data_IF_836026636228
#
_entry.id   IF_836026636228
#
_cell.length_a   1.000
_cell.length_b   1.000
_cell.length_c   1.000
_cell.angle_alpha   90.00
_cell.angle_beta   90.00
_cell.angle_gamma   90.00
#
_symmetry.space_group_name_H-M   'P 1'
#
loop_
_entity.id
_entity.type
_entity.pdbx_description
1 polymer ?
#
# COMPACT_ATOMS: atom_id res chain seq x y z
N UNK A 1 -44.49 30.73 -6.37
CA UNK A 1 -43.06 31.14 -5.87
C UNK A 1 -41.44 30.36 -6.54
N UNK A 2 -41.14 31.11 -7.09
CA UNK A 2 -39.39 30.65 -7.61
C UNK A 2 -38.77 30.39 -6.90
N UNK A 3 -38.55 29.86 -6.05
CA UNK A 3 -36.79 29.49 -5.23
C UNK A 3 -35.83 29.11 -6.46
N UNK A 4 -35.13 30.30 -6.59
CA UNK A 4 -33.85 30.44 -7.50
C UNK A 4 -32.59 29.72 -6.30
N UNK A 5 -32.76 28.37 -7.29
CA UNK A 5 -31.22 27.59 -6.69
C UNK A 5 -29.80 27.90 -7.28
N UNK A 6 -29.30 29.09 -6.34
CA UNK A 6 -28.14 29.92 -6.67
C UNK A 6 -27.24 28.54 -6.57
N UNK A 7 -26.82 28.18 -8.04
CA UNK A 7 -25.67 27.28 -8.11
C UNK A 7 -24.11 27.78 -7.58
N UNK A 8 -23.94 27.70 -6.71
CA UNK A 8 -22.47 27.94 -6.46
C UNK A 8 -21.34 27.30 -7.28
N UNK A 9 -21.01 27.64 -8.52
CA UNK A 9 -19.83 27.32 -8.99
C UNK A 9 -18.65 27.51 -8.26
N UNK A 10 -18.27 26.33 -7.55
CA UNK A 10 -16.76 26.56 -7.07
C UNK A 10 -15.91 26.38 -7.86
N UNK A 11 -15.33 27.63 -8.24
CA UNK A 11 -14.12 27.45 -9.25
C UNK A 11 -12.93 26.66 -8.84
N UNK A 12 -13.14 25.46 -8.21
CA UNK A 12 -11.53 24.53 -8.37
C UNK A 12 -11.00 24.31 -9.58
N UNK A 13 -9.75 24.67 -9.92
CA UNK A 13 -9.58 23.77 -11.34
C UNK A 13 -9.83 22.41 -11.26
N UNK A 14 -9.96 21.62 -11.96
CA UNK A 14 -10.70 20.94 -12.14
C UNK A 14 -8.99 19.78 -12.66
N UNK A 15 -8.47 20.68 -13.45
CA UNK A 15 -7.28 20.45 -13.87
C UNK A 15 -5.96 19.62 -13.06
N UNK A 16 -6.20 19.41 -11.42
CA UNK A 16 -5.45 18.73 -10.46
C UNK A 16 -5.81 17.87 -10.34
N UNK A 17 -7.12 17.59 -10.49
CA UNK A 17 -7.40 15.72 -10.11
C UNK A 17 -7.38 14.93 -11.08
N UNK A 18 -6.24 14.63 -11.45
CA UNK A 18 -5.97 13.36 -12.39
C UNK A 18 -5.80 12.54 -11.28
N UNK A 19 -6.82 11.65 -10.95
CA UNK A 19 -6.87 10.41 -10.32
C UNK A 19 -7.01 9.61 -11.50
N UNK A 20 -5.30 9.33 -11.76
CA UNK A 20 -5.38 8.10 -12.85
C UNK A 20 -5.46 6.96 -11.61
N UNK A 21 -6.18 5.73 -12.17
CA UNK A 21 -6.13 4.60 -11.17
C UNK A 21 -4.18 3.99 -11.45
N UNK A 22 -4.04 3.62 -10.02
CA UNK A 22 -2.44 3.18 -10.33
C UNK A 22 -2.78 2.09 -9.21
N UNK A 23 -1.81 0.92 -10.11
CA UNK A 23 -1.79 -0.67 -9.82
C UNK A 23 -0.47 -0.76 -9.08
N UNK A 24 -0.63 -0.90 -8.11
CA UNK A 24 0.40 -1.42 -7.21
C UNK A 24 1.03 -3.26 -7.31
N UNK A 25 2.35 -3.53 -7.41
CA UNK A 25 2.81 -4.48 -8.13
C UNK A 25 3.79 -5.45 -7.01
N UNK A 26 3.49 -6.49 -5.82
CA UNK A 26 4.42 -6.85 -5.36
C UNK A 26 5.72 -7.81 -6.10
N UNK A 27 6.99 -6.95 -6.60
CA UNK A 27 7.51 -7.26 -8.00
C UNK A 27 8.77 -7.78 -7.49
N UNK A 28 8.89 -6.57 -6.26
CA UNK A 28 10.46 -6.89 -5.72
C UNK A 28 10.90 -7.42 -4.49
N UNK A 29 11.83 -7.71 -3.81
CA UNK A 29 12.44 -7.75 -2.82
C UNK A 29 13.62 -7.91 -3.00
N UNK A 30 14.25 -7.48 -1.30
CA UNK A 30 15.49 -7.56 -1.23
C UNK A 30 16.10 -8.60 -0.75
N UNK A 31 16.98 -9.35 -1.27
CA UNK A 31 17.38 -10.84 -1.06
C UNK A 31 18.04 -11.70 -0.20
N UNK A 32 19.22 -10.40 0.07
CA UNK A 32 20.46 -10.36 0.77
C UNK A 32 21.37 -8.87 1.49
N UNK A 33 22.15 -9.29 2.51
CA UNK A 33 22.46 -8.09 2.79
C UNK A 33 23.57 -7.06 1.65
N UNK A 34 24.09 -7.54 0.62
CA UNK A 34 24.55 -6.80 -0.43
C UNK A 34 23.70 -5.93 -1.54
N UNK A 35 22.17 -5.95 -0.85
CA UNK A 35 20.85 -5.38 -1.49
C UNK A 35 20.97 -6.10 -3.22
N UNK A 36 21.21 -7.38 -2.91
CA UNK A 36 20.89 -8.04 -4.30
C UNK A 36 19.23 -8.00 -4.32
N UNK A 37 18.22 -7.75 -5.85
CA UNK A 37 16.97 -7.86 -5.74
C UNK A 37 16.44 -9.13 -6.70
N UNK A 38 15.45 -9.28 -6.32
CA UNK A 38 14.70 -10.54 -6.87
C UNK A 38 13.20 -9.51 -7.36
N UNK A 39 13.79 -10.04 -8.73
CA UNK A 39 12.64 -9.34 -9.84
C UNK A 39 11.18 -10.41 -10.35
N UNK A 40 9.99 -9.77 -10.72
CA UNK A 40 8.81 -10.41 -10.86
C UNK A 40 8.35 -9.40 -12.13
N UNK A 41 9.06 -8.57 -12.08
CA UNK A 41 8.54 -7.12 -13.00
C UNK A 41 8.04 -7.35 -14.57
N UNK A 42 6.78 -7.51 -15.37
CA UNK A 42 6.50 -7.58 -16.43
C UNK A 42 6.36 -6.77 -17.11
N UNK A 43 7.07 -6.12 -18.67
CA UNK A 43 6.65 -4.97 -19.02
C UNK A 43 5.44 -5.21 -19.89
N UNK A 44 4.68 -6.49 -20.29
CA UNK A 44 3.90 -7.11 -20.87
C UNK A 44 2.42 -6.46 -20.03
N UNK A 45 2.56 -7.05 -18.67
CA UNK A 45 1.82 -6.21 -17.03
C UNK A 45 1.65 -4.65 -17.35
N UNK A 46 2.76 -4.02 -17.64
CA UNK A 46 2.64 -2.41 -17.52
C UNK A 46 2.00 -2.21 -19.28
N UNK A 47 2.22 -2.56 -20.41
CA UNK A 47 1.91 -1.87 -21.51
C UNK A 47 0.42 -2.26 -20.90
N UNK A 48 -0.10 -3.69 -20.88
CA UNK A 48 -2.10 -3.87 -20.25
C UNK A 48 -2.24 -2.57 -19.88
N UNK A 49 -2.21 -2.49 -18.67
CA UNK A 49 -2.11 -1.22 -17.02
C UNK A 49 -2.07 -0.02 -18.04
N UNK A 50 -1.37 0.63 -19.15
CA UNK A 50 -1.14 1.84 -19.85
C UNK A 50 -2.61 1.74 -20.80
N UNK A 51 -2.53 0.52 -21.20
CA UNK A 51 -3.62 0.65 -22.21
C UNK A 51 -5.24 0.62 -21.36
N UNK A 52 -4.85 0.07 -20.25
CA UNK A 52 -6.35 0.51 -19.31
C UNK A 52 -6.45 2.02 -18.93
N UNK A 53 -5.20 2.99 -19.07
CA UNK A 53 -5.40 4.30 -18.64
C UNK A 53 -4.81 4.22 -16.99
N UNK A 54 -3.85 3.41 -16.90
CA UNK A 54 -3.50 2.99 -15.28
C UNK A 54 -2.13 3.39 -15.20
N UNK A 55 -1.20 3.67 -14.39
CA UNK A 55 0.10 3.89 -14.10
C UNK A 55 0.70 2.32 -12.87
N UNK A 56 1.38 2.32 -13.29
CA UNK A 56 1.93 1.06 -12.46
C UNK A 56 3.18 1.33 -11.93
N UNK A 57 3.03 1.00 -10.18
CA UNK A 57 3.98 1.18 -9.37
C UNK A 57 4.68 0.28 -9.00
N UNK A 58 6.18 -0.12 -9.40
CA UNK A 58 6.29 -1.42 -8.69
C UNK A 58 6.75 -1.45 -7.25
N UNK A 59 6.46 -2.26 -6.21
CA UNK A 59 7.03 -2.38 -4.96
C UNK A 59 7.87 -3.27 -5.00
N UNK A 60 8.66 -2.41 -3.97
CA UNK A 60 9.54 -3.21 -2.95
C UNK A 60 9.24 -3.89 -1.62
N UNK A 61 9.83 -4.69 -1.16
CA UNK A 61 9.93 -5.03 0.37
C UNK A 61 11.11 -5.37 0.83
N UNK A 62 11.05 -5.91 2.69
CA UNK A 62 12.34 -6.43 2.93
C UNK A 62 12.39 -7.61 3.67
N UNK A 63 11.14 -8.46 3.54
CA UNK A 63 10.94 -9.62 4.10
C UNK A 63 12.08 -10.54 4.50
N UNK A 64 12.80 -10.43 3.42
CA UNK A 64 13.75 -11.25 3.54
C UNK A 64 14.60 -11.76 4.74
N UNK A 65 14.57 -12.44 5.96
CA UNK A 65 15.53 -13.06 6.61
C UNK A 65 16.93 -12.86 6.62
N UNK A 66 17.31 -13.14 5.22
CA UNK A 66 18.97 -12.16 4.49
C UNK A 66 19.11 -10.88 4.69
N UNK A 67 18.58 -10.18 4.69
CA UNK A 67 18.63 -8.88 4.65
C UNK A 67 18.12 -8.15 5.99
N UNK A 68 18.88 -7.37 6.68
CA UNK A 68 18.80 -6.47 7.81
C UNK A 68 18.75 -4.70 7.43
N UNK A 69 17.40 -4.20 7.73
CA UNK A 69 17.50 -2.70 6.88
C UNK A 69 18.03 -1.88 8.13
N UNK A 70 18.41 -2.52 9.13
CA UNK A 70 19.32 -1.70 10.29
C UNK A 70 20.70 -1.55 9.93
N UNK A 71 20.98 -3.04 9.58
CA UNK A 71 22.33 -2.83 9.38
C UNK A 71 23.02 -2.43 7.83
N UNK A 72 22.60 -3.31 6.99
CA UNK A 72 22.60 -3.13 5.74
C UNK A 72 22.52 -2.00 4.58
N UNK A 73 21.69 -1.14 5.08
CA UNK A 73 21.20 0.57 4.75
C UNK A 73 22.19 1.01 5.20
N UNK A 74 22.87 0.65 6.39
CA UNK A 74 23.70 1.97 6.78
C UNK A 74 25.45 1.80 5.63
N UNK A 75 24.53 1.25 4.41
CA UNK A 75 26.58 0.91 4.00
C UNK A 75 25.84 1.49 2.46
N UNK A 76 26.31 2.75 1.70
CA UNK A 76 25.94 3.62 1.26
C UNK A 76 26.56 2.08 -0.77
N UNK A 77 26.96 1.37 -0.56
CA UNK A 77 27.26 0.49 -1.59
C UNK A 77 25.63 -0.44 -1.54
N UNK A 78 25.53 -0.81 -0.54
CA UNK A 78 24.13 -1.55 -0.39
C UNK A 78 23.15 -0.71 -0.95
N UNK A 79 22.87 0.52 -0.59
CA UNK A 79 21.76 1.45 -0.96
C UNK A 79 22.10 1.80 -2.67
N UNK A 80 22.87 2.12 -2.97
CA UNK A 80 23.33 2.21 -4.52
C UNK A 80 22.96 1.05 -5.32
N UNK A 81 23.23 -0.07 -5.02
CA UNK A 81 23.59 -1.45 -5.67
C UNK A 81 21.51 -1.69 -5.63
N UNK A 82 20.18 -1.52 -4.37
CA UNK A 82 19.27 -1.59 -4.79
C UNK A 82 18.52 -0.25 -6.03
N UNK A 83 19.08 0.83 -5.66
CA UNK A 83 18.45 1.36 -6.32
C UNK A 83 18.70 1.39 -8.03
N UNK A 84 20.22 1.36 -8.03
CA UNK A 84 20.44 0.73 -9.13
C UNK A 84 19.50 -0.46 -10.19
N UNK A 85 19.64 -1.36 -9.15
CA UNK A 85 18.54 -2.39 -10.05
C UNK A 85 17.42 -2.16 -10.11
N UNK A 86 16.63 -1.18 -9.46
CA UNK A 86 15.10 -0.90 -9.33
C UNK A 86 14.57 0.11 -10.38
N UNK A 87 15.97 0.92 -10.39
CA UNK A 87 15.96 1.94 -11.37
C UNK A 87 15.50 1.41 -13.48
N UNK A 88 16.76 0.26 -12.94
CA UNK A 88 17.26 -0.41 -14.39
C UNK A 88 15.78 -1.52 -14.67
N UNK A 89 14.96 -2.08 -13.67
CA UNK A 89 14.14 -2.80 -14.28
C UNK A 89 12.49 -1.85 -14.46
N UNK A 90 12.44 -0.82 -13.63
CA UNK A 90 11.54 0.21 -14.04
C UNK A 90 11.80 0.56 -15.28
N UNK A 91 12.78 0.80 -15.82
CA UNK A 91 13.10 1.84 -17.16
C UNK A 91 12.47 -0.11 -17.92
N UNK A 92 13.23 -0.55 -17.94
CA UNK A 92 12.93 -1.55 -18.66
C UNK A 92 11.78 -2.26 -19.07
N UNK A 93 10.73 -2.24 -17.87
CA UNK A 93 9.46 -2.60 -17.79
C UNK A 93 8.17 -1.01 -18.35
N UNK A 94 9.29 -0.34 -18.34
CA UNK A 94 8.23 1.60 -18.58
C UNK A 94 7.19 1.50 -17.85
N UNK A 95 7.65 1.34 -16.28
CA UNK A 95 6.63 1.61 -14.66
C UNK A 95 6.80 3.49 -14.86
N UNK A 96 5.88 3.65 -13.79
CA UNK A 96 5.45 4.78 -13.81
C UNK A 96 6.19 5.50 -12.64
N UNK A 97 6.18 4.24 -11.52
CA UNK A 97 6.81 4.93 -9.97
C UNK A 97 7.92 3.75 -9.33
N UNK A 98 8.17 3.94 -8.21
CA UNK A 98 8.43 2.63 -7.17
C UNK A 98 7.99 2.82 -5.78
N UNK A 99 7.27 1.53 -5.41
CA UNK A 99 6.39 1.90 -4.38
C UNK A 99 7.38 0.97 -3.02
N UNK A 100 7.91 1.77 -1.63
CA UNK A 100 8.83 1.07 -0.83
C UNK A 100 8.05 0.60 0.38
N UNK A 101 7.96 -0.49 0.44
CA UNK A 101 7.22 -1.34 1.58
C UNK A 101 7.93 -2.05 2.71
N UNK A 102 8.95 -1.29 3.13
CA UNK A 102 9.95 -1.73 4.13
C UNK A 102 8.88 -1.53 5.82
N UNK A 103 8.75 -2.69 5.83
CA UNK A 103 8.06 -3.15 7.17
C UNK A 103 9.46 -3.48 8.55
N UNK A 104 8.30 -3.59 9.64
CA UNK A 104 8.91 -3.96 10.68
C UNK A 104 10.02 -2.99 10.83
N UNK A 105 10.57 -2.15 10.23
CA UNK A 105 11.46 -1.21 10.91
C UNK A 105 11.82 -0.97 12.09
N UNK A 106 13.29 -1.42 12.50
CA UNK A 106 13.96 -0.76 14.02
C UNK A 106 14.11 0.53 13.89
N UNK A 107 13.96 1.24 15.45
CA UNK A 107 14.30 2.58 15.42
C UNK A 107 16.07 3.06 15.35
N UNK A 108 16.89 2.08 15.01
CA UNK A 108 18.10 2.06 14.97
C UNK A 108 18.26 2.45 13.44
N UNK A 109 17.53 1.64 13.01
CA UNK A 109 17.58 2.00 10.89
C UNK A 109 16.93 2.83 10.38
N UNK A 110 16.24 3.73 11.31
CA UNK A 110 15.31 4.94 10.61
C UNK A 110 16.13 5.78 10.04
N UNK A 111 17.68 6.32 10.43
CA UNK A 111 18.43 7.48 9.84
C UNK A 111 18.86 6.25 8.79
N UNK A 112 19.15 5.34 8.32
CA UNK A 112 19.51 4.41 7.34
C UNK A 112 18.45 4.35 6.31
N UNK A 113 17.46 4.29 6.40
CA UNK A 113 15.92 4.13 5.44
C UNK A 113 15.54 5.14 5.20
N UNK A 114 15.71 6.29 6.31
CA UNK A 114 15.71 7.62 5.35
C UNK A 114 16.50 8.18 4.37
N UNK A 115 17.94 7.90 4.35
CA UNK A 115 18.80 8.34 3.68
C UNK A 115 18.98 7.60 2.17
N UNK A 116 18.39 5.82 2.42
CA UNK A 116 17.84 5.44 1.50
C UNK A 116 16.56 6.13 0.76
N UNK A 117 15.51 6.33 1.47
CA UNK A 117 14.83 7.20 0.42
C UNK A 117 15.00 8.26 -0.08
N UNK A 118 15.77 9.45 0.64
CA UNK A 118 16.11 10.51 -0.24
C UNK A 118 17.29 10.00 -1.18
N UNK A 119 17.95 9.46 -1.39
CA UNK A 119 18.65 8.81 -2.62
C UNK A 119 17.97 8.21 -3.38
N UNK A 120 16.91 7.02 -3.36
CA UNK A 120 15.89 6.85 -4.59
C UNK A 120 15.46 7.84 -4.80
N UNK A 121 14.74 8.78 -4.17
CA UNK A 121 13.49 9.73 -5.01
C UNK A 121 14.51 10.43 -5.57
N UNK A 122 15.45 11.01 -5.61
CA UNK A 122 16.51 12.02 -6.18
C UNK A 122 16.84 11.16 -7.73
N UNK A 123 16.75 9.84 -7.56
CA UNK A 123 17.39 9.02 -8.54
C UNK A 123 16.36 8.94 -9.52
N UNK A 124 15.06 8.32 -9.01
CA UNK A 124 14.08 8.75 -9.49
C UNK A 124 13.54 9.76 -10.26
N UNK A 125 13.79 10.77 -10.07
CA UNK A 125 12.90 11.70 -10.23
C UNK A 125 14.21 12.33 -11.80
N UNK A 126 15.30 11.80 -11.39
CA UNK A 126 15.93 12.17 -12.42
C UNK A 126 15.60 11.03 -13.89
N UNK A 127 15.02 10.59 -13.54
CA UNK A 127 14.23 9.64 -14.79
C UNK A 127 12.38 9.34 -14.95
N UNK A 128 11.85 10.86 -14.16
CA UNK A 128 10.69 11.00 -13.94
C UNK A 128 9.65 9.93 -13.55
N UNK A 129 10.04 9.49 -12.43
CA UNK A 129 9.68 8.17 -11.85
C UNK A 129 9.16 8.87 -10.23
N UNK A 130 7.66 8.32 -9.77
CA UNK A 130 7.35 8.60 -8.67
C UNK A 130 8.04 7.95 -7.96
N UNK A 131 8.16 8.33 -6.65
CA UNK A 131 8.75 7.36 -5.66
C UNK A 131 7.24 7.53 -4.03
N UNK A 132 6.90 6.44 -3.77
CA UNK A 132 5.95 6.36 -2.50
C UNK A 132 6.11 5.44 -1.49
N UNK A 133 6.21 5.20 -0.41
CA UNK A 133 6.06 4.78 0.82
C UNK A 133 5.20 4.01 1.42
N UNK A 134 4.65 3.03 1.71
CA UNK A 134 3.99 2.33 3.17
C UNK A 134 4.29 2.78 4.27
N UNK A 135 3.46 3.05 4.98
CA UNK A 135 3.67 3.38 6.71
C UNK A 135 2.55 2.60 7.42
N UNK A 136 3.18 2.36 8.46
CA UNK A 136 2.02 2.06 9.87
C UNK A 136 1.37 3.43 9.85
N UNK A 137 0.02 2.80 10.68
CA UNK A 137 -0.88 4.13 11.72
C UNK A 137 -0.05 4.86 12.77
N UNK A 138 -0.20 5.94 12.72
CA UNK A 138 0.68 6.98 13.13
C UNK A 138 -0.16 6.51 15.06
N UNK A 139 1.00 5.98 15.70
CA UNK A 139 0.50 5.42 17.20
C UNK A 139 1.64 5.47 17.78
N UNK A 140 2.06 5.75 19.63
CA UNK A 140 2.88 6.06 19.76
C UNK A 140 3.94 5.37 19.77
N UNK A 141 4.09 3.96 19.93
CA UNK A 141 5.10 2.58 19.31
C UNK A 141 5.04 3.09 17.88
N UNK A 142 4.94 3.81 16.87
CA UNK A 142 5.40 3.91 15.70
C UNK A 142 5.59 5.39 15.26
N UNK A 143 6.09 5.66 16.47
CA UNK A 143 6.26 7.39 16.38
C UNK A 143 7.54 7.61 15.41
N UNK A 144 8.93 6.53 15.71
CA UNK A 144 10.25 6.62 15.62
C UNK A 144 9.97 6.46 14.11
N UNK A 145 9.05 6.37 13.12
CA UNK A 145 9.42 6.18 11.64
C UNK A 145 9.64 7.73 11.05
N UNK A 146 9.11 8.72 12.23
CA UNK A 146 9.64 9.83 11.20
C UNK A 146 9.21 9.88 10.13
N UNK A 147 7.87 10.54 9.80
CA UNK A 147 7.07 10.31 8.91
C UNK A 147 7.05 11.83 8.12
N UNK A 148 7.24 12.89 8.84
CA UNK A 148 7.79 14.21 8.49
C UNK A 148 8.86 14.40 7.60
N UNK A 149 9.67 13.47 8.14
CA UNK A 149 11.06 13.41 7.53
C UNK A 149 11.04 13.30 5.84
N UNK A 150 10.37 12.01 5.92
CA UNK A 150 9.98 10.71 4.20
C UNK A 150 8.65 11.39 3.76
N UNK A 151 7.93 12.19 4.66
CA UNK A 151 7.50 13.44 3.71
C UNK A 151 8.04 14.31 2.77
N UNK A 152 9.26 14.81 3.38
CA UNK A 152 9.95 15.55 2.76
C UNK A 152 10.87 15.09 1.32
N UNK A 153 11.00 13.97 1.11
CA UNK A 153 11.74 13.17 -0.07
C UNK A 153 10.46 12.69 -0.85
N UNK A 154 9.12 12.02 0.09
CA UNK A 154 8.52 11.11 -1.50
C UNK A 154 7.67 11.81 -2.04
N UNK A 155 6.67 11.17 -2.96
CA UNK A 155 6.01 11.77 -3.80
C UNK A 155 4.38 11.65 -3.26
N UNK A 156 4.39 10.55 -2.22
CA UNK A 156 3.43 10.08 -1.55
C UNK A 156 3.45 8.62 -0.63
N UNK A 157 2.81 9.11 0.44
CA UNK A 157 2.74 8.18 1.45
C UNK A 157 1.55 6.99 1.19
N UNK A 158 1.34 6.21 1.56
CA UNK A 158 0.48 5.23 1.53
C UNK A 158 0.09 4.40 3.17
N UNK A 159 -1.02 4.94 4.13
CA UNK A 159 -0.87 4.78 5.28
C UNK A 159 -1.24 3.69 5.42
N UNK A 160 -1.33 2.44 5.78
CA UNK A 160 -2.25 1.19 6.23
C UNK A 160 -2.59 0.90 7.16
N UNK A 161 -4.00 1.82 7.14
CA UNK A 161 -4.90 1.68 7.69
C UNK A 161 -5.61 0.64 8.28
N UNK A 162 -4.93 -0.56 8.62
CA UNK A 162 -5.77 -1.68 8.72
C UNK A 162 -4.61 -2.50 10.04
N UNK A 163 -4.77 -3.77 10.37
CA UNK A 163 -4.34 -4.41 11.36
C UNK A 163 -4.74 -4.12 12.51
N UNK A 164 -5.54 -2.81 13.14
CA UNK A 164 -6.30 -2.78 14.06
C UNK A 164 -6.30 -3.75 14.92
N UNK A 165 -6.83 -4.69 14.86
CA UNK A 165 -6.93 -5.79 15.05
C UNK A 165 -6.68 -7.23 14.27
N UNK A 166 -5.84 -7.71 14.52
CA UNK A 166 -5.08 -8.84 13.46
C UNK A 166 -5.72 -10.27 14.47
N UNK A 167 -4.84 -11.40 13.58
CA UNK A 167 -4.87 -12.99 13.86
C UNK A 167 -3.59 -13.19 15.65
N UNK A 168 -3.12 -12.15 16.09
CA UNK A 168 -2.47 -12.07 17.09
C UNK A 168 -2.89 -11.59 18.25
N UNK A 169 -3.85 -10.48 17.57
CA UNK A 169 -4.85 -9.89 19.13
C UNK A 169 -4.89 -10.47 20.40
N UNK A 170 -4.90 -10.05 21.17
CA UNK A 170 -6.03 -10.55 22.32
C UNK A 170 -7.55 -10.31 22.69
N UNK A 171 -7.81 -9.64 21.88
CA UNK A 171 -9.44 -9.11 21.71
C UNK A 171 -9.77 -9.39 20.22
N UNK A 172 -10.67 -9.94 20.00
CA UNK A 172 -11.84 -9.71 19.07
C UNK A 172 -11.95 -8.43 18.58
N UNK A 173 -12.37 -7.61 16.98
CA UNK A 173 -12.30 -6.65 16.72
C UNK A 173 -12.41 -6.31 15.44
N UNK A 174 -12.61 -5.33 14.80
CA UNK A 174 -12.35 -4.63 13.76
C UNK A 174 -10.63 -4.46 13.11
N UNK A 175 -10.73 -4.89 11.50
CA UNK A 175 -8.97 -4.86 11.20
C UNK A 175 -9.06 -3.79 10.93
N UNK A 176 -10.22 -2.84 10.94
CA UNK A 176 -10.12 -1.48 10.44
C UNK A 176 -11.05 -0.93 10.00
N UNK A 177 -11.43 -0.03 11.53
CA UNK A 177 -12.37 0.86 12.12
C UNK A 177 -12.84 2.38 11.73
N UNK A 178 -13.47 2.65 11.46
CA UNK A 178 -13.61 4.01 10.79
C UNK A 178 -12.93 4.60 11.50
N UNK A 179 -13.32 4.76 13.09
CA UNK A 179 -12.64 5.52 14.03
C UNK A 179 -10.92 5.37 13.60
N UNK A 180 -10.39 4.14 13.46
CA UNK A 180 -8.87 3.89 13.10
C UNK A 180 -8.81 4.56 11.86
N UNK A 181 -9.20 4.48 10.93
CA UNK A 181 -9.01 4.99 9.28
C UNK A 181 -9.02 6.82 9.42
N UNK A 182 -10.12 6.94 10.44
CA UNK A 182 -10.22 8.50 10.15
C UNK A 182 -8.91 8.84 11.09
N UNK A 183 -8.55 8.75 12.05
CA UNK A 183 -7.23 8.47 12.92
C UNK A 183 -6.04 9.07 12.25
N UNK A 184 -5.74 7.31 10.99
CA UNK A 184 -4.65 7.62 10.45
C UNK A 184 -4.73 8.57 9.26
N UNK A 185 -5.70 8.77 8.79
CA UNK A 185 -5.67 9.99 7.75
C UNK A 185 -5.57 11.64 7.95
N UNK A 186 -6.04 11.67 9.70
CA UNK A 186 -5.66 12.74 10.61
C UNK A 186 -4.76 13.25 10.78
N UNK A 187 -3.70 11.84 10.75
CA UNK A 187 -2.27 12.32 11.76
C UNK A 187 -1.69 12.60 10.63
N UNK A 188 -1.80 11.74 9.16
CA UNK A 188 -0.99 11.82 7.97
C UNK A 188 -0.84 13.31 7.57
N UNK A 189 -2.35 13.59 7.64
CA UNK A 189 -2.48 15.02 6.83
C UNK A 189 -1.75 15.93 7.58
N UNK A 190 -1.22 16.11 8.44
CA UNK A 190 -0.82 17.06 9.54
C UNK A 190 0.92 17.11 9.45
N UNK A 191 1.66 16.01 8.44
CA UNK A 191 2.74 15.74 7.87
C UNK A 191 3.16 15.85 6.58
N UNK A 192 1.93 15.82 5.58
CA UNK A 192 2.01 16.19 4.33
C UNK A 192 1.00 16.19 3.86
N UNK A 193 0.61 16.83 2.63
CA UNK A 193 -0.23 17.21 1.85
C UNK A 193 -1.67 16.35 1.64
N UNK A 194 -2.54 16.55 2.06
CA UNK A 194 -3.77 15.43 1.32
C UNK A 194 -4.12 14.53 0.30
N UNK A 195 -3.26 15.25 -0.72
CA UNK A 195 -3.51 14.65 -2.27
C UNK A 195 -2.66 14.28 -2.14
N UNK A 196 -0.92 14.49 -1.58
CA UNK A 196 -0.30 13.16 -1.81
C UNK A 196 -0.74 12.12 -0.47
N UNK A 197 -1.21 11.81 0.36
CA UNK A 197 -1.52 10.65 1.10
C UNK A 197 -2.44 10.00 0.44
N UNK A 198 -2.22 8.29 0.38
CA UNK A 198 -3.01 7.52 0.25
C UNK A 198 -3.23 6.72 1.17
N UNK A 199 -5.11 6.61 1.16
CA UNK A 199 -5.30 5.44 2.05
C UNK A 199 -5.51 4.07 2.01
N UNK A 200 -4.43 3.12 2.71
CA UNK A 200 -4.77 1.61 2.33
C UNK A 200 -5.92 1.20 3.36
N UNK A 201 -7.28 0.10 3.13
CA UNK A 201 -7.70 -0.44 3.28
C UNK A 201 -8.17 -1.91 3.13
N UNK A 202 -7.78 -2.69 3.62
CA UNK A 202 -8.10 -4.18 3.49
C UNK A 202 -9.69 -4.05 3.10
N UNK A 203 -9.64 -5.51 1.89
CA UNK A 203 -10.84 -5.68 1.48
C UNK A 203 -11.12 -7.02 2.36
N UNK A 204 -10.17 -7.66 3.34
CA UNK A 204 -10.06 -9.04 4.06
C UNK A 204 -10.41 -8.98 5.36
N UNK A 205 -11.10 -9.61 6.37
CA UNK A 205 -11.35 -9.16 7.41
C UNK A 205 -10.87 -11.38 7.80
N UNK A 206 -9.86 -11.05 9.57
CA UNK A 206 -9.98 -12.19 9.69
C UNK A 206 -11.30 -12.76 10.44
N UNK A 207 -11.37 -14.13 10.09
CA UNK A 207 -12.67 -14.70 10.96
C UNK A 207 -12.08 -15.08 12.22
N UNK A 208 -12.75 -14.36 12.92
CA UNK A 208 -11.95 -15.07 14.19
C UNK A 208 -13.33 -15.53 14.96
N UNK A 209 -13.55 -16.85 14.78
CA UNK A 209 -14.32 -17.28 15.48
C UNK A 209 -13.46 -18.20 16.41
N UNK A 210 -14.61 -17.73 17.81
CA UNK A 210 -13.41 -18.14 19.12
C UNK A 210 -13.02 -19.59 19.46
N UNK A 211 -12.59 -20.11 18.08
CA UNK A 211 -11.86 -21.67 18.42
C UNK A 211 -10.77 -21.96 17.48
N UNK A 212 -10.93 -21.67 16.08
CA UNK A 212 -10.02 -21.54 15.66
C UNK A 212 -9.54 -20.37 15.09
N UNK A 213 -8.43 -20.26 14.78
CA UNK A 213 -7.37 -19.17 14.41
C UNK A 213 -7.30 -19.60 12.48
N UNK A 214 -7.72 -19.21 11.70
CA UNK A 214 -7.70 -19.79 10.37
C UNK A 214 -7.00 -18.57 9.87
N UNK A 215 -5.87 -18.00 10.08
CA UNK A 215 -5.05 -17.76 8.92
C UNK A 215 -5.45 -17.68 7.61
N UNK A 216 -6.05 -16.77 6.47
CA UNK A 216 -6.18 -16.76 5.36
C UNK A 216 -5.10 -16.19 4.90
N UNK A 217 -4.29 -17.46 4.16
CA UNK A 217 -2.76 -16.90 3.54
C UNK A 217 -3.53 -17.17 2.18
N UNK A 218 -3.05 -16.13 1.56
CA UNK A 218 -3.03 -15.84 -0.16
C UNK A 218 -1.97 -16.60 -0.33
N UNK A 219 -2.12 -17.31 -1.11
CA UNK A 219 -1.22 -18.38 -2.10
C UNK A 219 -1.51 -17.86 -3.57
N UNK A 220 -0.78 -17.38 -3.64
CA UNK A 220 0.36 -17.33 -5.05
C UNK A 220 -0.30 -18.13 -6.10
N UNK A 221 -1.18 -18.34 -6.86
CA UNK A 221 -2.03 -19.41 -7.72
C UNK A 221 -1.22 -19.52 -9.35
N UNK A 222 -0.27 -20.39 -9.52
CA UNK A 222 0.80 -20.67 -10.74
C UNK A 222 -0.79 -19.89 -11.77
N UNK A 223 -0.45 -19.08 -12.15
CA UNK A 223 -1.43 -18.04 -13.42
C UNK A 223 -2.31 -17.32 -12.93
N UNK A 224 -1.39 -15.77 -13.16
CA UNK A 224 -2.05 -14.37 -12.85
C UNK A 224 -3.49 -14.65 -12.33
N UNK A 225 -3.67 -14.28 -10.86
CA UNK A 225 -4.33 -13.28 -9.84
C UNK A 225 -4.67 -14.23 -8.63
N UNK A 226 -4.93 -13.34 -7.62
CA UNK A 226 -4.91 -13.89 -6.47
C UNK A 226 -6.52 -14.38 -6.27
N UNK A 227 -6.36 -15.75 -5.98
CA UNK A 227 -7.89 -16.76 -5.70
C UNK A 227 -8.05 -16.31 -4.34
N UNK A 228 -9.19 -16.15 -3.41
CA UNK A 228 -9.36 -16.59 -2.46
C UNK A 228 -10.06 -17.79 -2.61
N UNK A 229 -9.16 -18.19 -1.45
CA UNK A 229 -9.14 -19.59 -0.84
C UNK A 229 -10.71 -19.66 0.37
N UNK A 230 -11.93 -20.29 -0.49
CA UNK A 230 -13.03 -19.80 0.56
C UNK A 230 -12.66 -20.76 1.51
N UNK A 231 -12.82 -20.40 3.13
CA UNK A 231 -12.81 -21.47 4.37
C UNK A 231 -13.91 -22.32 4.04
N UNK A 232 -13.88 -23.76 4.00
CA UNK A 232 -15.27 -24.37 4.08
C UNK A 232 -15.42 -24.91 5.89
N UNK A 233 -17.06 -24.56 5.74
CA UNK A 233 -17.50 -24.20 7.42
C UNK A 233 -18.06 -25.71 7.45
N UNK A 234 -16.83 -26.56 8.27
CA UNK A 234 -17.46 -27.27 8.68
C UNK A 234 -18.37 -27.13 9.58
N UNK A 235 -19.67 -27.90 9.78
CA UNK A 235 -20.84 -27.25 10.56
C UNK A 235 -20.93 -28.16 12.17
N UNK A 236 -21.39 -26.68 12.81
CA UNK A 236 -22.03 -26.85 13.61
C UNK A 236 -21.89 -25.78 14.89
N UNK A 237 -22.64 -24.86 14.61
CA UNK A 237 -23.08 -24.14 15.75
C UNK A 237 -24.06 -22.55 14.97
N UNK A 238 -25.14 -22.48 15.44
CA UNK A 238 -25.82 -21.42 14.82
C UNK A 238 -25.90 -20.52 15.94
N UNK A 239 -25.92 -18.87 14.78
CA UNK A 239 -25.96 -17.65 15.61
C UNK A 239 -24.77 -17.14 15.34
N UNK A 240 -24.13 -16.34 14.55
CA UNK A 240 -23.57 -14.89 14.21
C UNK A 240 -23.67 -15.02 12.92
N UNK A 241 -24.44 -13.84 12.40
CA UNK A 241 -25.44 -13.03 11.46
C UNK A 241 -24.05 -13.14 10.25
N UNK A 242 -23.52 -13.51 9.76
CA UNK A 242 -22.40 -13.30 8.61
C UNK A 242 -23.73 -13.10 7.58
N UNK A 243 -23.86 -11.49 7.25
CA UNK A 243 -24.50 -11.51 5.85
C UNK A 243 -24.02 -11.94 4.67
N UNK A 244 -24.91 -12.56 4.26
CA UNK A 244 -24.15 -13.45 2.81
C UNK A 244 -23.57 -12.30 1.50
N UNK A 245 -22.91 -12.17 1.08
CA UNK A 245 -22.81 -11.36 -0.01
C UNK A 245 -23.35 -12.37 -1.41
N UNK A 246 -24.23 -11.65 -2.38
CA UNK A 246 -24.43 -12.03 -3.62
C UNK A 246 -23.62 -13.12 -4.37
N UNK A 247 -23.91 -14.78 -4.87
CA UNK A 247 -22.64 -15.22 -5.82
C UNK A 247 -22.19 -14.12 -6.61
N UNK A 248 -20.72 -13.84 -6.44
CA UNK A 248 -20.25 -13.19 -7.47
C UNK A 248 -19.54 -14.33 -8.91
N UNK A 249 -20.92 -14.30 -9.88
CA UNK A 249 -20.31 -15.03 -10.89
C UNK A 249 -19.06 -15.01 -11.36
N UNK A 250 -18.78 -15.43 -12.36
CA UNK A 250 -17.35 -15.78 -13.48
C UNK A 250 -16.78 -14.17 -13.63
N UNK A 251 -15.72 -13.93 -13.28
CA UNK A 251 -14.96 -13.23 -14.17
C UNK A 251 -15.31 -11.61 -14.92
N UNK A 252 -14.89 -10.77 -13.80
CA UNK A 252 -14.76 -9.27 -14.23
C UNK A 252 -14.42 -8.44 -13.27
N UNK A 253 -13.28 -7.90 -13.69
CA UNK A 253 -12.82 -6.77 -12.70
C UNK A 253 -13.60 -6.34 -11.79
N UNK A 254 -12.79 -6.00 -10.76
CA UNK A 254 -13.41 -4.93 -9.60
C UNK A 254 -13.23 -3.73 -9.41
N UNK A 255 -13.87 -3.02 -9.93
CA UNK A 255 -13.77 -1.52 -9.57
C UNK A 255 -13.97 -0.88 -8.83
N UNK A 256 -12.86 -0.40 -8.00
CA UNK A 256 -13.24 0.73 -6.70
C UNK A 256 -13.88 1.33 -6.49
N UNK A 257 -15.33 1.57 -6.57
CA UNK A 257 -16.00 2.87 -6.38
C UNK A 257 -15.81 3.55 -5.34
N UNK A 258 -14.88 4.64 -4.88
CA UNK A 258 -15.16 5.48 -3.73
C UNK A 258 -16.40 6.06 -3.90
N UNK A 259 -17.60 5.91 -2.60
CA UNK A 259 -18.33 6.71 -3.10
C UNK A 259 -18.15 8.00 -2.57
N UNK A 260 -18.10 8.83 -2.63
CA UNK A 260 -18.40 10.43 -2.13
C UNK A 260 -19.38 10.30 -0.92
N UNK A 261 -18.91 9.96 0.38
CA UNK A 261 -19.79 10.32 1.46
C UNK A 261 -20.01 11.90 1.90
N UNK A 262 -20.81 12.84 0.89
CA UNK A 262 -21.33 14.22 1.07
C UNK A 262 -22.74 13.75 1.17
N UNK A 263 -23.59 14.06 2.49
CA UNK A 263 -24.39 14.56 2.26
C UNK A 263 -25.76 13.99 3.07
N UNK A 264 -25.56 14.52 4.39
CA UNK A 264 -27.00 13.95 5.64
C UNK A 264 -26.89 14.57 7.18
#
# INVERSE_FOLDING_TARGET
EHIDRVERRDGRDDSRNDRRERDFTDWFSVTDETGTISSLASADYVKLAHEAGREVWGLIDNFNEAFDETTDLAYASVRSRIIEQLLAEAASCGMDGINVDFENLKEAGIPHYLQFLRELTSAAHAQNLVVSVDTPVPQAYTMYYQRGEQARFVDYMIVMAYDEHFAGSEEAGSVSSLPFVQQAVEEMTRVMPADQVICGIPFLYPCLDGKVRTERHYQRGAGHGWRQKLCKRESDDRNLGCIPWPECGNGRNFRCQIHDLDGG
#
